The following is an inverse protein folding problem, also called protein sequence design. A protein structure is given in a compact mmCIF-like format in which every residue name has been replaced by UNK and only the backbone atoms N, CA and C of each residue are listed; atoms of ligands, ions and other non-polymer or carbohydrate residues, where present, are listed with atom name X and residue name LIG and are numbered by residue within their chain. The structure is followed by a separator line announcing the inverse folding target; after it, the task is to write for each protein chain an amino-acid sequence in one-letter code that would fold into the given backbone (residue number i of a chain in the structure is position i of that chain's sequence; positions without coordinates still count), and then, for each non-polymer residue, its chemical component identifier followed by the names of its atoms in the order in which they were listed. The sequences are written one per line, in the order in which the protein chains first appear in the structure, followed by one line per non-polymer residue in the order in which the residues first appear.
data_IF_876508406448
#
_entry.id   IF_876508406448
#
_cell.length_a   1.000
_cell.length_b   1.000
_cell.length_c   1.000
_cell.angle_alpha   90.00
_cell.angle_beta   90.00
_cell.angle_gamma   90.00
#
_symmetry.space_group_name_H-M   'P 1'
#
loop_
_entity.id
_entity.type
_entity.pdbx_description
1 polymer ?
#
# COMPACT_ATOMS: atom_id res chain seq x y z
N UNK A 1 19.70 -0.94 -0.25
CA UNK A 1 18.11 -0.89 -0.03
C UNK A 1 17.36 -1.07 1.19
N UNK A 2 16.25 -0.34 1.08
CA UNK A 2 15.43 -0.89 2.23
C UNK A 2 14.14 -1.83 1.54
N UNK A 3 14.11 -2.77 0.69
CA UNK A 3 12.97 -3.56 0.15
C UNK A 3 13.38 -4.61 0.02
N UNK A 4 14.53 -5.09 1.15
CA UNK A 4 14.77 -6.58 1.23
C UNK A 4 13.75 -7.53 2.44
N UNK A 5 12.93 -8.88 1.86
CA UNK A 5 12.52 -9.78 2.67
C UNK A 5 13.12 -9.84 4.00
N UNK A 6 14.51 -9.52 3.81
CA UNK A 6 15.45 -9.78 5.38
C UNK A 6 15.28 -8.61 6.45
N UNK A 7 14.62 -7.05 5.58
CA UNK A 7 14.43 -6.33 6.63
C UNK A 7 12.62 -5.92 7.00
N UNK A 8 11.93 -6.75 6.96
CA UNK A 8 10.52 -6.35 7.26
C UNK A 8 10.27 -5.41 8.84
N UNK A 9 11.34 -6.52 9.61
CA UNK A 9 10.99 -5.64 11.00
C UNK A 9 11.33 -4.30 11.06
N UNK A 10 12.48 -4.33 10.46
CA UNK A 10 12.92 -1.96 10.09
C UNK A 10 12.26 -1.50 9.47
N UNK A 11 11.34 -1.95 8.59
CA UNK A 11 10.43 -1.48 7.82
C UNK A 11 8.99 -0.78 8.64
N UNK A 12 8.47 -2.14 9.49
CA UNK A 12 7.28 -2.58 9.96
C UNK A 12 6.65 -1.22 10.81
N UNK A 13 7.39 -0.12 11.23
CA UNK A 13 6.51 0.85 11.92
C UNK A 13 6.70 1.93 11.21
N UNK A 14 7.00 2.08 9.45
CA UNK A 14 6.80 3.01 8.72
C UNK A 14 5.01 2.57 7.84
N UNK A 15 5.03 1.07 8.46
CA UNK A 15 4.02 0.99 7.58
C UNK A 15 2.07 1.73 8.14
N UNK A 16 2.19 1.58 9.05
CA UNK A 16 1.10 2.27 9.94
C UNK A 16 1.38 4.19 9.66
N UNK A 17 2.69 4.54 9.88
CA UNK A 17 2.68 5.78 9.09
C UNK A 17 2.50 6.39 7.56
N UNK A 18 2.66 5.33 6.73
CA UNK A 18 2.15 5.37 5.38
C UNK A 18 0.60 5.77 5.28
N UNK A 19 -0.06 4.88 6.38
CA UNK A 19 -2.11 5.01 6.13
C UNK A 19 -2.29 5.79 6.98
N UNK A 20 -1.58 6.78 7.83
CA UNK A 20 -1.56 7.67 8.94
C UNK A 20 -0.98 9.40 7.59
N UNK A 21 -0.50 9.07 6.93
CA UNK A 21 0.11 10.61 6.48
C UNK A 21 -0.79 10.40 4.79
N UNK A 22 -0.75 9.39 4.24
CA UNK A 22 -0.84 9.63 2.61
C UNK A 22 -2.47 10.31 1.96
N UNK A 23 -3.59 10.27 3.18
CA UNK A 23 -4.08 11.17 3.05
C UNK A 23 -3.56 13.03 2.70
N UNK A 24 -2.81 13.55 3.51
CA UNK A 24 -2.61 14.44 4.03
C UNK A 24 -1.84 14.64 2.70
N UNK A 25 -0.65 13.73 2.29
CA UNK A 25 -0.07 14.02 1.32
C UNK A 25 -0.98 14.17 -0.18
N UNK A 26 -1.89 13.55 -0.16
CA UNK A 26 -2.57 13.64 -1.54
C UNK A 26 -3.60 14.96 -1.17
N UNK A 27 -3.81 15.37 0.00
CA UNK A 27 -4.44 16.69 0.26
C UNK A 27 -3.41 18.09 0.14
N UNK A 28 -2.44 18.30 0.19
CA UNK A 28 -1.70 19.22 0.07
C UNK A 28 -0.70 19.39 -0.91
N UNK A 29 -0.26 17.94 -1.33
CA UNK A 29 1.06 18.07 -2.71
C UNK A 29 0.46 18.53 -4.44
N UNK A 30 0.87 18.02 -5.06
CA UNK A 30 1.16 18.74 -6.36
C UNK A 30 1.23 16.95 -6.36
N UNK A 31 0.09 16.90 -7.55
CA UNK A 31 -0.24 15.19 -8.71
C UNK A 31 0.99 14.60 -8.46
N UNK A 32 2.36 14.82 -9.07
CA UNK A 32 3.71 14.14 -9.14
C UNK A 32 3.92 13.52 -7.61
N UNK A 33 3.86 14.40 -7.14
CA UNK A 33 4.76 14.18 -5.54
C UNK A 33 3.42 13.12 -4.92
N UNK A 34 2.48 13.15 -5.25
CA UNK A 34 1.71 11.89 -4.49
C UNK A 34 1.89 10.77 -5.25
N UNK A 35 1.86 10.54 -6.29
CA UNK A 35 1.91 9.67 -7.34
C UNK A 35 3.38 9.01 -6.82
N UNK A 36 4.75 9.98 -6.39
CA UNK A 36 5.78 8.99 -6.49
C UNK A 36 5.83 8.66 -5.22
N UNK A 37 5.25 9.03 -3.75
CA UNK A 37 5.39 8.98 -2.68
C UNK A 37 4.26 7.27 -2.64
N UNK A 38 2.86 7.52 -3.63
CA UNK A 38 2.58 6.20 -3.70
C UNK A 38 3.37 5.08 -4.01
N UNK A 39 4.29 5.29 -4.79
CA UNK A 39 5.18 4.09 -6.16
C UNK A 39 5.79 3.62 -5.22
N UNK A 40 6.80 4.95 -4.56
CA UNK A 40 7.65 4.19 -3.67
C UNK A 40 7.80 4.19 -2.31
N UNK A 41 6.23 4.45 -1.48
CA UNK A 41 6.22 4.54 -0.16
C UNK A 41 5.43 3.51 -0.11
N UNK A 42 4.42 3.08 -0.63
CA UNK A 42 3.40 1.84 -0.62
C UNK A 42 3.80 0.53 0.28
N UNK A 43 3.56 0.02 1.12
CA UNK A 43 3.80 -1.03 2.12
C UNK A 43 3.55 -2.57 1.28
N UNK A 44 4.09 -2.39 -0.19
CA UNK A 44 3.39 -3.50 -0.72
C UNK A 44 4.55 -4.52 -0.99
N UNK A 45 5.70 -4.36 -0.59
CA UNK A 45 7.16 -4.92 -0.95
C UNK A 45 7.30 -6.59 -0.20
N UNK A 46 6.59 -6.62 0.55
CA UNK A 46 6.38 -8.08 1.33
C UNK A 46 5.09 -7.94 1.48
N UNK A 47 4.17 -9.24 0.44
CA UNK A 47 2.32 -9.32 0.93
C UNK A 47 2.23 -9.55 2.23
N UNK A 48 1.57 -8.90 2.71
CA UNK A 48 1.05 -9.17 4.18
C UNK A 48 -0.47 -9.01 3.79
N UNK A 49 -1.18 -9.67 4.34
CA UNK A 49 -2.80 -9.66 4.81
C UNK A 49 -3.18 -8.70 5.19
N UNK A 50 -2.57 -8.30 6.38
CA UNK A 50 -3.23 -7.16 7.13
C UNK A 50 -2.68 -5.92 6.28
N UNK A 51 -1.63 -5.43 5.93
CA UNK A 51 -1.38 -4.55 4.79
C UNK A 51 -2.15 -4.32 3.51
N UNK A 52 -3.15 -5.10 3.26
CA UNK A 52 -4.09 -5.45 2.17
C UNK A 52 -5.78 -5.19 3.44
N UNK A 53 -5.35 -5.45 4.31
CA UNK A 53 -7.05 -4.99 4.76
C UNK A 53 -6.93 -3.83 5.60
N UNK A 54 -5.58 -3.42 5.62
CA UNK A 54 -5.64 -1.71 6.53
C UNK A 54 -6.29 -0.91 4.81
N UNK A 55 -5.59 -1.14 4.17
CA UNK A 55 -5.99 -0.43 2.51
C UNK A 55 -7.16 -0.62 2.49
N UNK A 56 -8.09 -1.63 2.40
CA UNK A 56 -9.25 -1.99 2.32
C UNK A 56 -9.97 -0.79 3.19
N UNK A 57 -9.51 -1.18 4.07
CA UNK A 57 -10.50 -0.13 5.36
C UNK A 57 -10.22 1.41 5.23
N UNK A 58 -9.03 1.86 4.67
CA UNK A 58 -8.29 3.56 4.38
C UNK A 58 -9.55 3.90 3.03
N UNK A 59 -9.71 2.53 2.11
CA UNK A 59 -10.33 3.05 0.64
C UNK A 59 -12.01 2.87 0.86
N UNK A 60 -12.44 2.61 1.68
CA UNK A 60 -13.88 2.34 2.22
C UNK A 60 -13.97 3.79 3.04
N UNK A 61 -13.35 4.19 4.07
CA UNK A 61 -12.93 5.27 4.36
C UNK A 61 -12.99 6.66 3.95
N UNK A 62 -12.44 6.94 2.56
CA UNK A 62 -12.54 8.13 1.45
C UNK A 62 -13.63 8.61 1.76
N UNK A 63 -13.58 9.82 1.17
CA UNK A 63 -14.90 10.63 0.70
C UNK A 63 -14.54 10.46 -1.20
N UNK A 64 -16.09 10.51 -1.39
CA UNK A 64 -15.90 10.79 -2.94
C UNK A 64 -14.96 11.97 -3.67
N UNK A 65 -14.66 12.90 -2.97
CA UNK A 65 -13.72 13.89 -3.66
C UNK A 65 -12.79 13.25 -3.65
N UNK A 66 -11.92 12.84 -2.98
CA UNK A 66 -10.70 11.66 -2.89
C UNK A 66 -10.50 10.77 -4.04
N UNK A 67 -10.96 11.35 -4.98
CA UNK A 67 -10.84 10.40 -6.28
C UNK A 67 -9.40 10.22 -7.13
N UNK A 68 -8.26 11.25 -6.78
CA UNK A 68 -7.18 10.94 -6.97
C UNK A 68 -6.81 9.74 -6.00
N UNK A 69 -6.88 9.66 -4.83
CA UNK A 69 -6.46 8.71 -4.00
C UNK A 69 -6.64 7.56 -4.00
N UNK A 70 -8.29 7.63 -3.87
CA UNK A 70 -9.51 6.44 -4.52
C UNK A 70 -8.25 5.51 -5.69
N UNK A 71 -8.44 6.11 -6.79
CA UNK A 71 -7.70 5.41 -7.63
C UNK A 71 -6.40 4.79 -7.46
N UNK A 72 -5.69 5.62 -6.85
CA UNK A 72 -4.20 5.09 -6.76
C UNK A 72 -3.98 3.66 -5.75
N UNK A 73 -4.92 4.04 -4.75
CA UNK A 73 -4.80 3.05 -3.40
C UNK A 73 -5.95 1.49 -3.94
N UNK A 74 -6.44 2.37 -4.72
CA UNK A 74 -6.93 0.97 -5.38
C UNK A 74 -6.28 -0.52 -6.26
N UNK A 75 -5.46 0.54 -7.11
CA UNK A 75 -4.62 0.08 -7.83
C UNK A 75 -3.66 -0.94 -7.42
N UNK A 76 -2.94 0.13 -6.21
CA UNK A 76 -2.16 -1.26 -5.54
C UNK A 76 -2.41 -2.00 -4.27
N UNK A 77 -3.72 -1.81 -3.83
CA UNK A 77 -4.46 -3.22 -3.70
C UNK A 77 -5.22 -4.15 -4.34
N UNK A 78 -5.34 -4.09 -5.28
CA UNK A 78 -5.39 -4.90 -6.72
C UNK A 78 -4.15 -6.30 -6.79
N UNK A 79 -3.13 -5.09 -7.12
CA UNK A 79 -2.04 -6.06 -7.15
C UNK A 79 -1.17 -6.70 -5.86
N UNK A 80 -1.39 -6.21 -4.41
CA UNK A 80 -1.26 -6.45 -3.83
C UNK A 80 -2.04 -7.96 -2.96
N UNK A 81 -3.41 -7.82 -3.86
CA UNK A 81 -4.02 -9.02 -3.83
C UNK A 81 -3.98 -10.19 -4.96
N UNK A 82 -3.17 -9.65 -5.60
CA UNK A 82 -2.62 -10.83 -6.89
C UNK A 82 -1.34 -11.13 -6.24
N UNK A 83 -0.41 -10.61 -6.03
CA UNK A 83 0.67 -11.25 -4.96
C UNK A 83 0.75 -12.15 -3.93
N UNK A 84 -0.28 -11.63 -3.12
CA UNK A 84 -1.14 -12.63 -2.20
C UNK A 84 -1.55 -13.92 -2.92
N UNK A 85 -1.95 -13.79 -3.80
CA UNK A 85 -3.06 -14.91 -4.00
C UNK A 85 -1.79 -16.32 -4.91
N UNK A 86 -0.56 -15.55 -5.54
CA UNK A 86 0.58 -15.82 -6.34
C UNK A 86 1.38 -16.53 -4.77
N UNK A 87 1.31 -16.23 -4.09
CA UNK A 87 2.09 -16.87 -2.92
C UNK A 87 1.63 -18.28 -2.08
N UNK A 88 0.37 -17.98 -2.45
CA UNK A 88 -0.79 -19.22 -1.54
C UNK A 88 -0.71 -20.57 -2.11
N UNK A 89 -0.55 -19.92 -3.95
CA UNK A 89 -0.69 -20.97 -4.62
C UNK A 89 1.13 -21.60 -4.64
N UNK A 90 1.86 -21.10 -4.81
CA UNK A 90 3.11 -21.50 -4.84
C UNK A 90 3.75 -21.91 -3.58
N UNK A 91 3.45 -21.32 -2.26
CA UNK A 91 3.29 -22.50 -1.26
C UNK A 91 2.48 -24.04 -1.42
N UNK A 92 1.51 -23.78 -1.89
CA UNK A 92 0.61 -25.28 -1.63
C UNK A 92 1.08 -26.16 -3.32
N UNK A 93 1.76 -25.64 -3.35
CA UNK A 93 2.92 -26.30 -5.15
C UNK A 93 4.07 -27.10 -4.58
N UNK A 94 4.98 -26.51 -3.44
CA UNK A 94 6.08 -26.42 -3.04
C UNK A 94 5.97 -27.41 -1.79
#
# INVERSE_FOLDING_TARGET
GFLWPSQVDLLEPFEARFFEEVRGVFASREQSFGQAYMALLFPGHVPHPETLAQGQRMLDSLSPDEVRLRRELHEKLDDLARALRVRVVAEATG
#
